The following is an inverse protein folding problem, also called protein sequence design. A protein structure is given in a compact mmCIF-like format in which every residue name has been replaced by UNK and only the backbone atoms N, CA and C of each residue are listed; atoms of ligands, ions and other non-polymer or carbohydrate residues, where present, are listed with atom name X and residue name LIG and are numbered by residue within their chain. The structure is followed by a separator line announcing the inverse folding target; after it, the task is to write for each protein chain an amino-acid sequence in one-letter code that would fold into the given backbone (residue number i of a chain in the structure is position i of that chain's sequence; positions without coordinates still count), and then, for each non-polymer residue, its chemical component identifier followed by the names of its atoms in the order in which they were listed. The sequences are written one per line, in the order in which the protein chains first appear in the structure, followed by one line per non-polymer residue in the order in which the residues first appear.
data_IF_821482904955
#
_entry.id   IF_821482904955
#
_cell.length_a   1.000
_cell.length_b   1.000
_cell.length_c   1.000
_cell.angle_alpha   90.00
_cell.angle_beta   90.00
_cell.angle_gamma   90.00
#
_symmetry.space_group_name_H-M   'P 1'
#
loop_
_entity.id
_entity.type
_entity.pdbx_description
1 polymer ?
#
# COMPACT_ATOMS: atom_id res chain seq x y z
N UNK A 1 5.36 8.56 29.31
CA UNK A 1 4.27 9.47 30.19
C UNK A 1 2.98 9.28 29.40
N UNK A 2 1.94 8.69 29.58
CA UNK A 2 0.47 8.88 29.05
C UNK A 2 0.05 9.96 29.61
N UNK A 3 -0.30 11.37 29.06
CA UNK A 3 -1.14 12.35 29.40
C UNK A 3 -2.19 12.28 30.48
N UNK A 4 -1.60 12.94 31.89
CA UNK A 4 -2.93 12.73 32.77
C UNK A 4 -3.15 13.89 32.45
N UNK A 5 -4.84 13.51 32.02
CA UNK A 5 -5.81 14.84 32.22
C UNK A 5 -6.05 15.69 33.51
N UNK A 6 -5.73 16.64 34.32
CA UNK A 6 -5.76 17.56 34.61
C UNK A 6 -6.41 18.54 34.23
N UNK A 7 -7.87 18.44 34.30
CA UNK A 7 -8.46 19.42 34.09
C UNK A 7 -9.89 18.75 34.20
N UNK A 8 -10.86 19.86 35.42
CA UNK A 8 -12.62 19.93 35.39
C UNK A 8 -12.79 19.24 34.56
N UNK A 9 -13.63 18.76 33.85
CA UNK A 9 -14.35 18.57 32.67
C UNK A 9 -15.59 19.15 32.59
N UNK A 10 -15.58 20.73 32.56
CA UNK A 10 -16.88 21.30 32.67
C UNK A 10 -18.02 20.47 31.92
N UNK A 11 -19.20 20.40 32.32
CA UNK A 11 -20.06 19.33 31.83
C UNK A 11 -20.80 20.27 31.28
N UNK A 12 -21.14 21.31 29.78
CA UNK A 12 -21.62 21.69 28.97
C UNK A 12 -23.12 21.26 29.07
N UNK A 13 -24.30 21.48 29.63
CA UNK A 13 -26.15 20.83 29.39
C UNK A 13 -25.79 20.69 27.79
N UNK A 14 -25.43 20.45 27.31
CA UNK A 14 -25.47 19.53 26.28
C UNK A 14 -26.43 18.03 25.84
N UNK A 15 -26.93 17.95 25.46
CA UNK A 15 -27.86 16.30 24.96
C UNK A 15 -26.77 15.93 24.54
N UNK A 16 -26.46 14.42 24.78
CA UNK A 16 -25.01 13.91 24.62
C UNK A 16 -25.64 13.41 23.22
N UNK A 17 -24.89 13.39 21.99
CA UNK A 17 -25.32 12.17 20.74
C UNK A 17 -24.68 10.70 20.75
N UNK A 18 -25.52 10.08 20.45
CA UNK A 18 -25.67 8.81 20.73
C UNK A 18 -24.02 7.67 20.40
N UNK A 19 -23.18 8.52 20.21
CA UNK A 19 -21.65 8.07 19.95
C UNK A 19 -21.18 8.80 21.48
N UNK A 20 -21.28 9.95 22.09
CA UNK A 20 -20.75 9.79 22.89
C UNK A 20 -21.33 9.74 24.41
N UNK A 21 -22.62 9.18 23.84
CA UNK A 21 -23.43 8.31 25.15
C UNK A 21 -22.49 6.78 25.62
N UNK A 22 -22.16 5.96 25.00
CA UNK A 22 -21.70 4.71 24.28
C UNK A 22 -20.29 5.15 24.97
N UNK A 23 -19.36 6.71 24.58
CA UNK A 23 -18.19 6.93 25.69
C UNK A 23 -18.73 7.23 27.03
N UNK A 24 -19.17 7.88 27.20
CA UNK A 24 -19.63 8.51 28.61
C UNK A 24 -20.27 7.40 29.27
N UNK A 25 -20.95 6.79 29.29
CA UNK A 25 -21.36 5.11 30.30
C UNK A 25 -20.55 4.31 30.15
N UNK A 26 -19.42 4.34 30.42
CA UNK A 26 -18.54 3.38 30.34
C UNK A 26 -17.97 3.17 31.58
N UNK A 27 -17.99 2.55 32.67
CA UNK A 27 -17.43 3.23 34.12
C UNK A 27 -16.16 2.53 34.15
N UNK A 28 -16.06 1.55 33.72
CA UNK A 28 -15.17 0.39 33.43
C UNK A 28 -14.23 0.22 32.52
N UNK A 29 -12.93 0.14 32.93
CA UNK A 29 -11.59 -0.13 31.73
C UNK A 29 -11.66 -1.75 31.51
N UNK A 30 -12.15 -2.47 32.07
CA UNK A 30 -12.14 -4.02 31.57
C UNK A 30 -13.51 -4.04 30.36
N UNK A 31 -12.83 -4.78 29.27
CA UNK A 31 -13.29 -4.96 28.14
C UNK A 31 -14.06 -3.61 27.41
N UNK A 32 -13.57 -2.14 27.47
CA UNK A 32 -14.08 -0.72 27.16
C UNK A 32 -14.33 -0.85 25.64
N UNK A 33 -12.79 -1.46 25.05
CA UNK A 33 -12.89 -1.30 23.87
C UNK A 33 -13.76 -2.13 22.82
N UNK A 34 -14.54 -3.20 23.42
CA UNK A 34 -15.31 -4.26 22.95
C UNK A 34 -16.15 -3.87 22.73
N UNK A 35 -17.18 -3.02 24.11
CA UNK A 35 -18.25 -2.29 24.13
C UNK A 35 -18.11 -0.68 23.43
N UNK A 36 -17.36 -0.08 23.73
CA UNK A 36 -17.17 1.04 22.45
C UNK A 36 -17.75 0.11 20.96
N UNK A 37 -16.63 -0.65 20.62
CA UNK A 37 -16.93 -1.18 19.21
C UNK A 37 -17.89 -2.05 19.07
N UNK A 38 -18.90 -2.88 19.57
CA UNK A 38 -20.57 -3.23 19.42
C UNK A 38 -21.32 -1.90 19.33
N UNK A 39 -20.82 -0.70 20.06
CA UNK A 39 -21.75 0.34 20.33
C UNK A 39 -21.71 1.22 18.51
N UNK A 40 -20.16 1.37 18.51
CA UNK A 40 -20.11 1.69 17.10
C UNK A 40 -20.77 1.01 16.06
N UNK A 41 -20.39 -0.46 15.79
CA UNK A 41 -21.26 -1.31 15.15
C UNK A 41 -22.69 -1.28 14.91
N UNK A 42 -23.62 -0.92 16.42
CA UNK A 42 -24.67 -0.69 16.47
C UNK A 42 -25.26 0.93 15.27
N UNK A 43 -24.36 1.17 15.57
CA UNK A 43 -24.37 2.98 15.11
C UNK A 43 -24.18 2.92 13.39
N UNK A 44 -23.67 1.88 13.10
CA UNK A 44 -22.78 1.97 11.31
C UNK A 44 -24.17 1.30 10.50
N UNK A 45 -25.64 2.07 10.58
CA UNK A 45 -26.08 1.95 9.51
C UNK A 45 -25.81 2.35 8.18
N UNK A 46 -24.80 2.89 7.21
CA UNK A 46 -24.43 3.16 6.50
C UNK A 46 -23.82 2.14 5.73
N UNK A 47 -24.33 1.66 4.72
CA UNK A 47 -23.17 0.28 3.87
C UNK A 47 -21.84 1.01 3.48
N UNK A 48 -20.78 0.33 4.04
CA UNK A 48 -19.40 0.66 3.89
C UNK A 48 -18.85 1.26 2.69
N UNK A 49 -18.53 2.34 2.60
CA UNK A 49 -17.91 2.48 0.98
C UNK A 49 -16.43 1.67 0.66
N UNK A 50 -17.04 0.70 -0.48
CA UNK A 50 -15.98 -0.58 -0.95
C UNK A 50 -15.24 0.52 -1.13
N UNK A 51 -13.77 0.28 -0.63
CA UNK A 51 -12.07 1.08 -1.20
C UNK A 51 -12.41 0.61 -3.19
N UNK A 52 -12.32 -0.91 -3.07
CA UNK A 52 -12.08 -1.76 -4.12
C UNK A 52 -13.16 -1.19 -5.00
N UNK A 53 -14.30 -0.67 -4.78
CA UNK A 53 -15.52 -0.24 -6.12
C UNK A 53 -15.28 1.02 -6.56
N UNK A 54 -14.26 1.91 -5.44
CA UNK A 54 -14.04 3.41 -5.70
C UNK A 54 -12.75 3.45 -6.48
N UNK A 55 -11.84 2.69 -6.37
CA UNK A 55 -10.65 2.28 -7.20
C UNK A 55 -11.69 1.74 -8.83
N UNK A 56 -12.65 1.24 -8.93
CA UNK A 56 -13.30 0.47 -9.84
C UNK A 56 -13.83 2.07 -10.66
N UNK A 57 -14.36 3.16 -10.15
CA UNK A 57 -14.65 4.45 -10.59
C UNK A 57 -13.59 4.75 -11.04
N UNK A 58 -12.52 5.08 -9.78
CA UNK A 58 -11.13 6.17 -10.67
C UNK A 58 -10.86 5.75 -11.75
N UNK A 59 -10.87 4.12 -12.10
CA UNK A 59 -9.84 3.63 -13.21
C UNK A 59 -10.98 3.69 -13.84
N UNK A 60 -12.56 3.84 -14.40
CA UNK A 60 -13.58 3.83 -15.16
C UNK A 60 -13.94 1.97 -15.87
N UNK A 61 -14.02 1.36 -14.46
CA UNK A 61 -13.70 -0.03 -15.06
C UNK A 61 -14.93 -0.55 -14.34
N UNK A 62 -15.45 -1.46 -14.38
CA UNK A 62 -16.73 -2.57 -13.99
C UNK A 62 -15.42 -3.75 -13.35
N UNK A 63 -15.81 -4.03 -12.08
CA UNK A 63 -15.05 -5.52 -11.15
C UNK A 63 -15.95 -6.39 -11.03
N UNK A 64 -15.83 -7.23 -11.31
CA UNK A 64 -16.52 -8.42 -10.85
C UNK A 64 -16.35 -8.73 -9.41
N UNK A 65 -17.30 -9.88 -8.79
CA UNK A 65 -17.19 -9.98 -7.54
C UNK A 65 -15.61 -10.85 -7.32
N UNK A 66 -15.30 -11.61 -7.95
CA UNK A 66 -14.23 -12.25 -8.15
C UNK A 66 -12.97 -11.69 -7.80
N UNK A 67 -12.97 -10.32 -8.67
CA UNK A 67 -12.40 -9.22 -8.68
C UNK A 67 -11.87 -8.61 -7.40
N UNK A 68 -13.37 -8.13 -7.17
CA UNK A 68 -13.02 -7.39 -5.61
C UNK A 68 -12.30 -8.81 -4.74
N UNK A 69 -13.04 -9.87 -4.50
CA UNK A 69 -12.35 -10.95 -3.38
C UNK A 69 -10.94 -11.11 -3.44
N UNK A 70 -10.46 -10.76 -4.92
CA UNK A 70 -8.88 -11.39 -5.09
C UNK A 70 -7.92 -9.80 -4.61
N UNK A 71 -8.78 -8.89 -4.40
CA UNK A 71 -8.23 -7.66 -4.17
C UNK A 71 -7.94 -8.07 -2.77
N UNK A 72 -9.55 -8.42 -2.11
CA UNK A 72 -9.28 -8.68 -0.64
C UNK A 72 -8.63 -9.44 -0.34
N UNK A 73 -7.79 -10.47 -1.01
CA UNK A 73 -6.93 -11.32 -0.36
C UNK A 73 -6.05 -10.83 -0.19
N UNK A 74 -5.54 -10.55 -1.94
CA UNK A 74 -3.98 -9.95 -2.09
C UNK A 74 -4.14 -8.68 -0.75
N UNK A 75 -4.59 -7.83 -0.86
CA UNK A 75 -4.64 -6.91 0.54
C UNK A 75 -4.31 -7.43 1.83
N UNK A 76 -4.61 -9.11 2.22
CA UNK A 76 -4.93 -9.57 3.70
C UNK A 76 -3.45 -10.43 3.49
N UNK A 77 -3.06 -10.88 2.38
CA UNK A 77 -2.08 -11.99 2.18
C UNK A 77 -0.53 -11.98 1.19
N UNK A 78 -0.98 -10.57 1.26
CA UNK A 78 0.46 -10.06 -0.18
C UNK A 78 1.78 -10.72 0.18
N UNK A 79 2.20 -10.81 1.95
CA UNK A 79 3.76 -10.93 2.40
C UNK A 79 3.55 -10.99 3.86
N UNK A 80 4.30 -11.93 4.47
CA UNK A 80 4.26 -12.38 5.99
C UNK A 80 4.44 -10.95 6.91
N UNK A 81 4.94 -10.07 6.44
CA UNK A 81 5.66 -9.01 7.01
C UNK A 81 4.26 -7.91 7.43
N UNK A 82 3.91 -7.57 8.60
CA UNK A 82 2.77 -6.98 8.88
C UNK A 82 3.30 -5.62 8.55
N UNK A 83 4.41 -5.01 8.03
CA UNK A 83 4.71 -3.85 7.49
C UNK A 83 4.74 -3.46 6.43
N UNK A 84 4.87 -4.39 5.19
CA UNK A 84 5.07 -4.55 4.01
C UNK A 84 3.33 -4.51 3.43
N UNK A 85 2.42 -5.36 4.48
CA UNK A 85 1.00 -5.70 4.03
C UNK A 85 0.54 -4.53 4.90
N UNK A 86 0.56 -4.14 5.49
CA UNK A 86 -0.11 -2.62 5.96
C UNK A 86 0.01 -1.24 5.02
N UNK A 87 1.49 -1.57 4.16
CA UNK A 87 1.43 -0.86 3.15
C UNK A 87 0.51 -1.00 2.20
N UNK A 88 0.02 -2.32 1.52
CA UNK A 88 -0.65 -2.92 0.62
C UNK A 88 -2.29 -2.23 1.25
N UNK A 89 -2.58 -2.45 2.37
CA UNK A 89 -3.47 -2.07 3.15
C UNK A 89 -4.37 -0.52 3.03
N UNK A 90 -2.84 0.18 3.25
CA UNK A 90 -2.86 1.65 3.22
C UNK A 90 -3.75 1.97 1.45
N UNK A 91 -2.62 1.41 0.72
CA UNK A 91 -3.38 1.94 -0.47
C UNK A 91 -4.08 1.54 -1.35
N UNK A 92 -5.06 -0.05 -0.89
CA UNK A 92 -6.04 0.00 -1.39
C UNK A 92 -7.57 0.38 -0.72
N UNK A 93 -6.77 0.54 0.79
CA UNK A 93 -7.98 1.32 1.39
C UNK A 93 -8.19 3.47 1.09
N UNK A 94 -7.06 3.78 -0.10
CA UNK A 94 -6.84 4.89 -0.41
C UNK A 94 -6.70 5.77 0.76
N UNK A 95 -5.86 5.80 1.53
CA UNK A 95 -5.66 6.37 2.62
C UNK A 95 -4.81 7.69 2.72
N UNK A 96 -4.25 7.17 1.55
CA UNK A 96 -2.94 8.94 0.74
C UNK A 96 -4.20 10.14 0.65
N UNK A 97 -3.50 11.42 1.09
CA UNK A 97 -4.51 12.63 1.13
C UNK A 97 -3.99 13.14 0.10
N UNK A 98 -5.30 13.20 -1.17
CA UNK A 98 -4.68 14.07 -2.65
C UNK A 98 -4.49 15.47 -2.41
N UNK A 99 -4.50 15.93 -3.50
CA UNK A 99 -4.84 17.21 -3.25
C UNK A 99 -6.20 18.00 -3.76
N UNK A 100 -6.74 17.03 -4.63
CA UNK A 100 -8.63 16.83 -5.03
C UNK A 100 -9.02 17.19 -3.65
N UNK A 101 -8.80 16.22 -2.69
CA UNK A 101 -9.40 15.71 -1.50
C UNK A 101 -9.19 16.89 -0.18
N UNK A 102 -7.60 17.20 -0.52
CA UNK A 102 -7.47 18.51 0.36
C UNK A 102 -8.37 19.67 0.45
N UNK A 103 -8.76 20.41 -1.35
CA UNK A 103 -9.25 21.18 -1.68
C UNK A 103 -10.46 20.84 -1.19
N UNK A 104 -11.39 19.78 -1.51
CA UNK A 104 -12.63 19.67 -0.97
C UNK A 104 -13.16 19.88 0.38
N UNK A 105 -11.68 19.72 1.28
CA UNK A 105 -12.09 19.72 2.96
C UNK A 105 -11.51 21.51 3.28
N UNK A 106 -10.45 22.22 2.56
CA UNK A 106 -10.40 23.47 2.52
C UNK A 106 -10.91 24.30 2.07
N UNK A 107 -11.76 24.22 0.80
CA UNK A 107 -12.69 24.93 -0.34
C UNK A 107 -12.45 26.36 -0.54
N UNK A 108 -10.69 26.00 -0.53
CA UNK A 108 -9.73 27.15 -1.45
C UNK A 108 -8.89 25.92 -1.62
N UNK A 109 -7.89 26.54 -2.70
CA UNK A 109 -6.56 26.08 -2.78
C UNK A 109 -6.95 25.42 -4.35
N UNK A 110 -5.34 24.80 -4.75
CA UNK A 110 -5.27 24.03 -6.21
C UNK A 110 -4.91 22.76 -5.85
N UNK A 111 -5.47 22.12 -6.86
CA UNK A 111 -5.81 20.38 -7.01
C UNK A 111 -5.08 19.88 -7.62
N UNK A 112 -4.00 20.42 -8.36
CA UNK A 112 -2.93 20.23 -8.94
C UNK A 112 -2.36 19.04 -8.12
N UNK A 113 -1.05 18.28 -9.03
CA UNK A 113 -0.29 16.95 -8.40
C UNK A 113 0.74 17.92 -7.41
N UNK A 114 0.82 16.84 -6.71
CA UNK A 114 1.98 17.54 -5.59
C UNK A 114 3.27 17.10 -6.44
N UNK A 115 3.69 16.35 -7.22
CA UNK A 115 4.84 16.30 -8.16
C UNK A 115 4.80 17.33 -9.13
N UNK A 116 3.97 18.48 -9.25
CA UNK A 116 4.28 19.49 -10.43
C UNK A 116 4.19 19.39 -11.40
N UNK A 117 3.63 18.20 -11.63
CA UNK A 117 3.56 17.68 -13.46
C UNK A 117 2.61 18.26 -14.27
N UNK A 118 1.39 19.25 -14.02
CA UNK A 118 0.74 20.37 -14.23
C UNK A 118 -0.78 19.94 -14.10
N UNK A 119 -1.07 18.42 -14.23
CA UNK A 119 -2.31 17.81 -13.96
C UNK A 119 -3.25 17.51 -12.73
N UNK A 120 -4.33 17.11 -12.70
CA UNK A 120 -5.04 17.15 -11.60
C UNK A 120 -4.79 16.21 -10.63
N UNK A 121 -4.26 15.95 -9.48
CA UNK A 121 -3.58 15.30 -8.36
C UNK A 121 -4.63 14.28 -8.00
N UNK A 122 -5.67 13.95 -8.82
CA UNK A 122 -6.51 12.24 -8.17
C UNK A 122 -5.56 11.50 -7.92
N UNK A 123 -6.18 10.43 -7.37
CA UNK A 123 -5.52 9.36 -6.46
C UNK A 123 -5.16 8.66 -7.58
N UNK A 124 -5.65 8.48 -8.74
CA UNK A 124 -5.32 7.00 -9.51
C UNK A 124 -4.24 7.95 -10.32
N UNK A 125 -3.86 9.36 -10.74
CA UNK A 125 -3.31 10.21 -11.04
C UNK A 125 -1.85 10.19 -10.33
N UNK A 126 -1.93 10.26 -8.91
CA UNK A 126 -0.97 10.48 -8.07
C UNK A 126 0.28 8.68 -7.63
N UNK A 127 -1.23 7.93 -8.31
CA UNK A 127 -0.61 6.30 -8.08
C UNK A 127 0.22 5.62 -9.10
N UNK A 128 -0.38 6.43 -10.61
CA UNK A 128 -0.01 5.84 -11.68
C UNK A 128 0.10 6.43 -12.96
N UNK A 129 -1.24 7.71 -13.03
CA UNK A 129 -1.13 7.84 -14.68
C UNK A 129 -0.11 8.99 -14.36
N UNK A 130 0.16 9.97 -13.59
CA UNK A 130 1.47 10.75 -13.76
C UNK A 130 2.68 10.58 -14.08
N UNK A 131 2.98 11.19 -15.69
CA UNK A 131 4.01 11.18 -16.66
C UNK A 131 5.32 11.52 -15.69
N UNK A 132 5.44 11.64 -14.10
CA UNK A 132 6.93 11.76 -13.20
C UNK A 132 6.93 10.23 -12.42
N UNK A 133 5.44 9.19 -12.57
CA UNK A 133 5.84 8.21 -11.85
C UNK A 133 5.80 7.30 -12.56
N UNK A 134 5.05 7.52 -14.09
CA UNK A 134 5.33 6.00 -15.35
C UNK A 134 6.97 5.67 -16.00
N UNK A 135 7.48 6.26 -15.43
CA UNK A 135 8.94 6.07 -15.82
C UNK A 135 9.40 4.63 -14.66
N UNK A 136 8.83 4.53 -13.65
CA UNK A 136 9.20 3.65 -12.51
C UNK A 136 8.34 2.52 -12.82
N UNK A 137 7.10 2.48 -13.33
CA UNK A 137 6.09 1.59 -13.77
C UNK A 137 6.19 0.86 -14.55
N UNK A 138 7.03 1.95 -15.76
CA UNK A 138 7.87 1.17 -16.91
C UNK A 138 8.68 0.13 -16.67
N UNK A 139 9.33 0.76 -15.78
CA UNK A 139 10.90 0.15 -15.20
C UNK A 139 10.29 -1.34 -14.67
N UNK A 140 9.33 -1.18 -13.70
CA UNK A 140 9.04 -2.71 -13.26
C UNK A 140 8.31 -3.16 -14.05
N UNK A 141 7.60 -3.14 -15.21
CA UNK A 141 7.24 -4.04 -15.99
C UNK A 141 8.34 -4.42 -17.30
N UNK A 142 9.46 -3.53 -17.17
CA UNK A 142 10.95 -4.18 -17.84
C UNK A 142 11.90 -5.49 -17.47
N UNK A 143 11.13 -5.37 -15.63
CA UNK A 143 11.93 -6.40 -15.22
C UNK A 143 11.12 -7.58 -15.23
N UNK A 144 9.80 -7.35 -15.15
CA UNK A 144 8.85 -8.29 -15.46
C UNK A 144 9.43 -9.31 -16.56
N UNK A 145 9.44 -8.68 -17.55
CA UNK A 145 9.96 -8.87 -19.13
C UNK A 145 10.93 -9.78 -19.21
N UNK A 146 12.07 -8.75 -18.51
CA UNK A 146 13.23 -9.99 -17.73
C UNK A 146 13.03 -11.00 -16.96
N UNK A 147 12.02 -11.70 -16.51
CA UNK A 147 12.02 -12.82 -15.71
C UNK A 147 11.15 -13.33 -16.33
N UNK A 148 11.08 -13.47 -17.75
CA UNK A 148 9.99 -14.02 -18.91
C UNK A 148 8.41 -13.90 -18.54
N UNK A 149 7.84 -12.93 -17.49
CA UNK A 149 6.78 -12.38 -17.09
C UNK A 149 5.75 -11.93 -18.13
N UNK A 150 5.21 -12.48 -18.66
CA UNK A 150 3.96 -11.40 -19.26
C UNK A 150 2.97 -11.27 -18.83
N UNK A 151 2.90 -9.65 -18.51
CA UNK A 151 1.85 -9.20 -17.57
C UNK A 151 1.04 -7.63 -18.37
N UNK A 152 -0.51 -7.37 -18.70
CA UNK A 152 -0.98 -6.66 -18.96
C UNK A 152 -0.32 -5.25 -18.54
N UNK A 153 -0.56 -3.90 -19.25
CA UNK A 153 -0.07 -2.82 -18.06
C UNK A 153 -0.91 -2.36 -17.74
N UNK A 154 -1.26 -2.55 -16.66
CA UNK A 154 -2.27 -2.01 -16.23
C UNK A 154 -2.78 -2.33 -14.12
N UNK A 155 -2.96 -0.63 -13.99
CA UNK A 155 -3.10 -0.42 -12.78
C UNK A 155 -3.66 -1.25 -11.66
N UNK A 156 -5.12 -2.07 -12.22
CA UNK A 156 -5.37 -3.07 -11.05
C UNK A 156 -4.43 -4.25 -10.72
N UNK A 157 -3.92 -4.71 -11.73
CA UNK A 157 -2.65 -5.63 -10.99
C UNK A 157 -1.63 -4.74 -10.00
N UNK A 158 -1.07 -3.96 -11.06
CA UNK A 158 0.01 -3.26 -9.72
C UNK A 158 -0.65 -2.89 -8.07
N UNK A 159 -1.86 -2.06 -8.51
CA UNK A 159 -2.28 -1.29 -7.33
C UNK A 159 -3.29 -2.05 -6.40
N UNK A 160 -4.25 -3.42 -6.73
CA UNK A 160 -4.80 -3.94 -6.03
C UNK A 160 -4.34 -5.57 -6.10
N UNK A 161 -3.51 -5.73 -6.73
CA UNK A 161 -3.48 -6.90 -6.83
C UNK A 161 -4.01 -8.07 -7.60
N UNK A 162 -5.06 -7.32 -8.95
CA UNK A 162 -5.97 -8.05 -9.70
C UNK A 162 -5.53 -8.49 -10.95
N UNK A 163 -5.14 -9.88 -10.84
CA UNK A 163 -4.65 -10.44 -12.00
C UNK A 163 -5.13 -11.06 -12.85
N UNK A 164 -4.98 -11.21 -14.06
CA UNK A 164 -5.68 -12.31 -15.11
C UNK A 164 -6.15 -13.17 -14.57
N UNK A 165 -7.10 -14.05 -15.39
CA UNK A 165 -7.49 -15.74 -14.47
C UNK A 165 -6.32 -16.44 -15.49
N UNK A 166 -5.69 -16.24 -16.26
CA UNK A 166 -4.65 -17.18 -16.55
C UNK A 166 -3.61 -17.78 -15.33
N UNK A 167 -3.46 -19.56 -15.99
CA UNK A 167 -3.03 -19.84 -14.88
C UNK A 167 -1.54 -19.48 -14.85
N UNK A 168 -0.69 -19.45 -15.60
CA UNK A 168 0.40 -18.81 -15.71
C UNK A 168 0.58 -17.98 -15.01
N UNK A 169 0.14 -16.59 -15.26
CA UNK A 169 0.07 -15.47 -14.29
C UNK A 169 -0.28 -15.40 -13.27
N UNK A 170 -1.07 -16.36 -12.30
CA UNK A 170 -1.13 -16.83 -11.61
C UNK A 170 0.01 -17.34 -10.67
N UNK A 171 0.51 -17.91 -11.66
CA UNK A 171 2.06 -19.16 -10.87
C UNK A 171 2.71 -17.73 -10.50
N UNK A 172 2.73 -16.82 -11.31
CA UNK A 172 3.88 -15.74 -10.47
C UNK A 172 4.05 -14.56 -9.88
N UNK A 173 2.34 -14.87 -9.36
CA UNK A 173 1.87 -14.13 -8.58
C UNK A 173 3.28 -13.42 -7.49
N UNK A 174 3.68 -14.59 -6.77
CA UNK A 174 4.55 -14.63 -5.79
C UNK A 174 5.66 -13.54 -6.10
N UNK A 175 6.15 -13.97 -7.33
CA UNK A 175 7.44 -13.20 -7.82
C UNK A 175 7.41 -11.50 -8.11
N UNK A 176 5.83 -11.20 -8.40
CA UNK A 176 5.53 -9.74 -8.71
C UNK A 176 4.92 -9.12 -7.82
N UNK A 177 4.32 -9.52 -6.95
CA UNK A 177 3.90 -8.81 -5.64
C UNK A 177 5.01 -8.25 -4.98
N UNK A 178 6.08 -8.10 -4.75
CA UNK A 178 7.27 -7.60 -4.03
C UNK A 178 7.35 -6.46 -4.77
N UNK A 179 7.63 -6.68 -6.39
CA UNK A 179 8.15 -5.73 -6.76
C UNK A 179 7.33 -4.50 -7.31
N UNK A 180 5.82 -4.84 -7.09
CA UNK A 180 4.70 -3.90 -7.12
C UNK A 180 4.47 -2.96 -5.48
N UNK A 181 4.56 -3.57 -4.52
CA UNK A 181 4.52 -3.16 -3.37
C UNK A 181 6.09 -2.17 -3.09
N UNK A 182 7.00 -3.29 -3.49
CA UNK A 182 8.01 -2.01 -3.32
C UNK A 182 7.73 -0.53 -4.48
N UNK A 183 7.79 -0.71 -5.40
CA UNK A 183 6.87 0.54 -6.13
C UNK A 183 5.99 1.39 -5.16
N UNK A 184 5.05 0.43 -5.28
CA UNK A 184 4.12 1.39 -4.22
C UNK A 184 4.69 2.41 -2.98
N UNK A 185 5.74 1.41 -2.14
CA UNK A 185 6.24 1.80 -0.80
C UNK A 185 7.09 2.88 -1.57
N UNK A 186 7.97 2.99 -2.85
CA UNK A 186 8.67 4.44 -3.65
C UNK A 186 7.69 5.97 -3.66
N UNK A 187 6.42 4.84 -4.39
CA UNK A 187 5.48 6.64 -4.58
C UNK A 187 4.86 6.73 -3.38
N UNK A 188 4.18 5.99 -2.47
CA UNK A 188 4.66 6.54 -1.29
C UNK A 188 5.06 7.30 -0.31
N UNK A 189 6.54 6.90 -0.34
CA UNK A 189 8.04 8.06 0.19
C UNK A 189 7.81 9.24 0.16
N UNK A 190 7.68 9.62 -1.45
CA UNK A 190 7.41 10.65 -2.01
C UNK A 190 6.31 11.90 -2.24
N UNK A 191 5.46 10.96 -1.55
CA UNK A 191 3.78 11.02 -1.88
C UNK A 191 3.59 12.68 -2.49
N UNK A 192 3.71 13.27 -1.01
CA UNK A 192 3.62 15.36 -1.08
C UNK A 192 4.56 15.89 -1.32
N UNK A 193 5.86 15.13 -1.88
CA UNK A 193 6.98 15.98 -2.53
C UNK A 193 7.10 16.37 -3.95
N UNK A 194 7.94 17.34 -4.54
CA UNK A 194 7.91 17.27 -5.97
C UNK A 194 8.58 16.22 -6.85
N UNK A 195 9.57 15.25 -5.60
CA UNK A 195 10.13 14.59 -6.11
C UNK A 195 10.04 13.35 -6.88
N UNK A 196 10.24 12.55 -8.18
CA UNK A 196 10.30 11.71 -8.66
C UNK A 196 10.77 10.52 -8.03
N UNK A 197 9.96 9.26 -8.00
CA UNK A 197 10.05 7.90 -7.70
C UNK A 197 11.40 7.97 -8.55
N UNK A 198 12.58 7.05 -8.00
CA UNK A 198 13.95 6.79 -9.04
C UNK A 198 13.72 5.08 -8.77
N UNK A 199 14.26 4.72 -9.60
CA UNK A 199 14.77 3.03 -9.95
C UNK A 199 15.84 2.59 -8.35
N UNK A 200 16.89 3.40 -8.45
CA UNK A 200 18.04 3.05 -7.43
C UNK A 200 16.80 3.06 -5.99
N UNK A 201 15.97 3.78 -5.39
CA UNK A 201 15.23 3.74 -4.44
C UNK A 201 14.14 2.92 -3.78
N UNK A 202 13.85 1.88 -5.85
CA UNK A 202 12.68 1.07 -5.73
C UNK A 202 13.42 0.21 -5.43
N UNK A 203 14.91 -0.31 -6.38
CA UNK A 203 15.52 -1.18 -5.59
C UNK A 203 16.03 -1.43 -4.47
N UNK A 204 16.26 -0.28 -3.80
CA UNK A 204 16.68 -0.27 -2.42
C UNK A 204 15.56 -1.01 -1.53
N UNK A 205 14.21 -0.66 -1.53
CA UNK A 205 12.92 -0.97 -1.37
C UNK A 205 12.86 -2.47 -1.49
N UNK A 206 12.57 -2.93 -1.99
CA UNK A 206 12.81 -4.26 -3.23
C UNK A 206 13.81 -4.94 -2.00
N UNK A 207 14.98 -4.60 -1.70
CA UNK A 207 16.50 -5.51 -0.82
C UNK A 207 15.52 -5.31 0.49
N UNK A 208 15.09 -3.95 1.18
CA UNK A 208 14.36 -4.09 1.93
C UNK A 208 13.19 -5.48 2.59
N UNK A 209 12.51 -5.69 1.33
CA UNK A 209 11.18 -6.31 1.28
C UNK A 209 11.74 -7.81 1.11
N UNK A 210 12.64 -8.00 0.37
CA UNK A 210 13.85 -9.16 0.92
C UNK A 210 13.79 -9.60 2.08
N UNK A 211 14.76 -8.79 2.58
CA UNK A 211 15.72 -9.01 4.01
C UNK A 211 14.17 -9.38 5.23
N UNK A 212 12.77 -8.94 4.69
CA UNK A 212 12.30 -8.68 5.68
C UNK A 212 11.09 -9.79 5.89
N UNK A 213 10.93 -10.67 4.59
CA UNK A 213 10.38 -11.72 4.02
C UNK A 213 11.12 -12.55 4.50
N UNK A 214 12.67 -12.96 4.18
CA UNK A 214 13.89 -13.76 4.93
C UNK A 214 13.58 -13.73 6.35
N UNK A 215 13.90 -12.86 7.01
CA UNK A 215 13.62 -13.10 8.86
C UNK A 215 12.39 -13.66 9.23
N UNK A 216 11.32 -12.90 8.53
CA UNK A 216 9.60 -13.92 8.40
C UNK A 216 10.07 -15.33 8.40
N UNK A 217 10.45 -15.79 7.23
CA UNK A 217 10.63 -16.77 6.94
C UNK A 217 11.34 -17.99 7.52
N UNK A 218 12.21 -17.56 8.50
CA UNK A 218 13.07 -18.13 9.28
C UNK A 218 12.22 -18.34 10.49
N UNK A 219 11.87 -17.41 10.99
CA UNK A 219 10.75 -17.27 12.25
C UNK A 219 9.68 -18.16 12.23
N UNK A 220 9.25 -18.95 10.61
CA UNK A 220 8.16 -19.79 10.29
C UNK A 220 8.79 -20.94 10.26
N UNK A 221 10.17 -21.52 9.86
CA UNK A 221 10.78 -22.84 9.53
C UNK A 221 10.27 -22.80 7.80
N UNK A 222 9.50 -21.57 7.25
CA UNK A 222 9.36 -21.66 5.87
C UNK A 222 10.55 -21.06 4.88
N UNK A 223 11.63 -20.87 5.13
CA UNK A 223 12.38 -20.67 4.89
C UNK A 223 12.80 -20.80 2.94
N UNK A 224 12.76 -22.24 2.23
CA UNK A 224 12.84 -22.82 1.05
C UNK A 224 11.61 -21.96 0.04
N UNK A 225 10.36 -21.68 0.18
CA UNK A 225 9.38 -20.87 -0.23
C UNK A 225 10.14 -19.71 -0.66
N UNK A 226 10.43 -19.20 0.16
CA UNK A 226 10.92 -17.89 -0.21
C UNK A 226 11.89 -17.49 -0.59
N UNK A 227 13.24 -18.19 -0.21
CA UNK A 227 14.27 -18.51 -1.18
C UNK A 227 14.29 -18.65 -2.89
N UNK A 228 13.10 -19.27 -2.99
CA UNK A 228 12.81 -19.95 -4.27
C UNK A 228 12.04 -18.67 -4.95
N UNK A 229 11.34 -17.73 -4.62
CA UNK A 229 11.22 -16.82 -5.04
C UNK A 229 11.72 -15.86 -5.06
N UNK A 230 12.79 -15.31 -4.12
CA UNK A 230 13.85 -14.07 -4.52
C UNK A 230 15.05 -14.73 -4.78
N UNK A 231 15.80 -15.20 -5.68
CA UNK A 231 16.75 -16.18 -6.10
C UNK A 231 16.97 -15.07 -7.70
N UNK A 232 14.99 -15.66 -8.47
CA UNK A 232 15.12 -14.72 -9.78
C UNK A 232 15.30 -13.28 -9.57
N UNK A 233 14.81 -12.88 -8.16
CA UNK A 233 14.46 -11.48 -8.22
C UNK A 233 16.38 -11.03 -8.13
N UNK A 234 16.69 -11.62 -7.45
CA UNK A 234 18.27 -10.89 -6.81
C UNK A 234 19.11 -10.70 -8.00
N UNK A 235 18.88 -11.70 -8.72
CA UNK A 235 20.03 -12.34 -10.44
C UNK A 235 19.53 -10.94 -11.13
N UNK A 236 18.41 -10.29 -11.33
CA UNK A 236 18.15 -9.43 -11.91
C UNK A 236 18.62 -8.25 -11.29
N UNK A 237 18.40 -7.84 -9.89
CA UNK A 237 18.28 -6.57 -9.09
C UNK A 237 19.92 -6.17 -9.26
N UNK A 238 20.89 -7.58 -9.13
CA UNK A 238 21.99 -7.45 -9.00
C UNK A 238 22.66 -6.51 -10.95
N UNK A 239 22.40 -7.21 -11.08
CA UNK A 239 22.21 -7.10 -12.83
C UNK A 239 21.91 -5.46 -13.28
N UNK A 240 21.04 -4.85 -12.26
CA UNK A 240 20.70 -3.34 -12.58
C UNK A 240 21.45 -2.71 -11.82
N UNK A 241 22.10 -2.93 -10.36
CA UNK A 241 22.27 -2.19 -10.36
C UNK A 241 24.70 -1.97 -10.56
N UNK A 242 24.53 -3.05 -10.71
CA UNK A 242 26.02 -3.10 -11.66
C UNK A 242 26.29 -2.27 -12.93
N UNK A 243 24.94 -2.00 -13.70
CA UNK A 243 25.05 -0.79 -14.80
C UNK A 243 24.75 0.82 -13.72
N UNK A 244 24.67 0.59 -12.87
CA UNK A 244 24.16 2.27 -12.00
C UNK A 244 25.58 2.74 -11.45
N UNK A 245 26.75 1.79 -11.58
CA UNK A 245 27.58 1.89 -10.47
C UNK A 245 28.17 1.59 -9.26
N UNK A 246 29.37 0.79 -8.69
CA UNK A 246 29.82 0.38 -7.63
C UNK A 246 29.44 0.70 -5.62
N UNK A 247 28.38 1.39 -5.89
CA UNK A 247 27.90 1.75 -4.30
C UNK A 247 27.07 0.74 -3.63
N UNK A 248 26.36 -0.02 -3.84
CA UNK A 248 25.62 -1.20 -3.78
C UNK A 248 25.97 -2.69 -3.79
N UNK A 249 27.07 -3.23 -3.93
CA UNK A 249 28.16 -4.47 -3.62
C UNK A 249 28.00 -4.39 -2.24
N UNK A 250 28.15 -3.45 -1.18
CA UNK A 250 28.55 -3.47 -0.55
C UNK A 250 27.43 -3.70 0.81
N UNK A 251 26.12 -3.28 0.27
CA UNK A 251 24.60 -3.74 0.93
C UNK A 251 24.73 -5.35 1.06
N UNK A 252 24.80 -6.23 -0.36
CA UNK A 252 25.07 -7.75 -0.61
C UNK A 252 25.89 -8.26 0.38
N UNK A 253 27.15 -7.36 0.10
CA UNK A 253 27.84 -8.16 0.65
C UNK A 253 27.67 -8.36 2.60
N UNK A 254 27.08 -7.07 2.64
CA UNK A 254 26.86 -7.11 4.27
C UNK A 254 25.86 -7.87 4.98
N UNK A 255 24.69 -8.78 3.89
CA UNK A 255 23.78 -9.48 4.60
C UNK A 255 24.09 -10.60 4.56
N UNK A 256 25.69 -11.17 4.45
CA UNK A 256 26.21 -12.66 4.27
C UNK A 256 25.29 -13.30 3.09
N UNK A 257 25.53 -13.26 2.08
CA UNK A 257 25.69 -14.08 0.86
C UNK A 257 26.47 -13.55 -0.14
#
# INVERSE_FOLDING_TARGET
SFCIAKGTINKSNRQLMECEKIVANNISDKGLVSKIYKGLLTLHTRKTNNPVKKWAEDMNRHFSKEDIQMAHRHMNGCSMSLLIRERQIKTTLRYHLTLVRAVKMSKSGDSRCWRGCGETGTLLHCWWECKLVQPLWKTVWRFLKKLTIELPYDPAIALLGIYPRDTGVLMHRGTCTPMFIAALSTIAKTWKEPKCPSTDEWIKKMWFIYTMEYYMAIRKNEIWPCVAIWMELEGVMLREISQAGDRYLMFARKVGM
#
